data_IF_403283809530
#
_entry.id   IF_403283809530
#
_cell.length_a   1.000
_cell.length_b   1.000
_cell.length_c   1.000
_cell.angle_alpha   90.00
_cell.angle_beta   90.00
_cell.angle_gamma   90.00
#
_symmetry.space_group_name_H-M   'P 1'
#
loop_
_entity.id
_entity.type
_entity.pdbx_description
1 polymer ?
#
# COMPACT_ATOMS: atom_id res chain seq x y z
N UNK A 1 33.91 10.29 -7.21
CA UNK A 1 34.29 9.05 -6.17
C UNK A 1 32.86 8.45 -5.35
N UNK A 2 32.38 7.52 -5.71
CA UNK A 2 31.62 6.61 -5.25
C UNK A 2 32.04 5.47 -4.41
N UNK A 3 30.97 6.00 -3.09
CA UNK A 3 31.08 5.28 -2.08
C UNK A 3 30.16 4.47 -2.11
N UNK A 4 30.42 3.52 -3.12
CA UNK A 4 29.57 2.05 -2.75
C UNK A 4 30.53 1.41 -1.49
N UNK A 5 29.98 2.36 -0.31
CA UNK A 5 30.12 1.09 0.45
C UNK A 5 29.28 0.61 1.32
N UNK A 6 29.44 -0.88 1.11
CA UNK A 6 28.18 -1.75 1.32
C UNK A 6 27.76 -2.15 2.98
N UNK A 7 26.21 -1.62 2.62
CA UNK A 7 25.39 -1.96 3.61
C UNK A 7 24.87 -3.64 4.14
N UNK A 8 25.33 -4.16 4.62
CA UNK A 8 24.41 -5.48 4.68
C UNK A 8 22.96 -5.11 4.84
N UNK A 9 22.31 -6.65 4.43
CA UNK A 9 21.02 -6.74 4.27
C UNK A 9 20.46 -5.73 5.54
N UNK A 10 19.41 -5.06 5.61
CA UNK A 10 19.13 -4.63 7.00
C UNK A 10 18.27 -5.72 7.64
N UNK A 11 19.42 -6.48 8.82
CA UNK A 11 19.11 -6.83 9.68
C UNK A 11 18.55 -5.91 11.05
N UNK A 12 17.12 -5.73 10.90
CA UNK A 12 16.42 -4.85 11.78
C UNK A 12 17.05 -4.76 13.20
N UNK A 13 16.86 -3.38 13.51
CA UNK A 13 17.31 -3.65 14.83
C UNK A 13 16.24 -4.15 16.23
N UNK A 14 16.59 -5.16 16.40
CA UNK A 14 16.16 -6.04 17.45
C UNK A 14 15.95 -4.80 18.73
N UNK A 15 15.30 -3.64 18.19
CA UNK A 15 14.84 -3.15 19.66
C UNK A 15 13.51 -3.17 19.90
N UNK A 16 13.19 -2.85 21.55
CA UNK A 16 11.66 -3.89 22.06
C UNK A 16 10.48 -2.46 21.43
N UNK A 17 10.93 -1.57 20.58
CA UNK A 17 9.83 -0.86 19.95
C UNK A 17 9.66 -0.78 18.50
N UNK A 18 9.83 -1.72 17.93
CA UNK A 18 9.87 -2.35 16.14
C UNK A 18 8.91 -3.33 16.08
N UNK A 19 8.09 -3.17 15.36
CA UNK A 19 6.87 -3.80 15.12
C UNK A 19 7.07 -4.69 14.24
N UNK A 20 7.31 -5.99 14.94
CA UNK A 20 7.40 -7.68 14.72
C UNK A 20 6.12 -7.87 13.41
N UNK A 21 5.03 -7.90 14.01
CA UNK A 21 4.65 -8.01 12.88
C UNK A 21 4.88 -7.95 11.02
N UNK A 22 5.07 -6.37 11.37
CA UNK A 22 5.42 -5.90 9.42
C UNK A 22 6.89 -6.31 8.79
N UNK A 23 7.82 -7.07 9.80
CA UNK A 23 8.92 -7.75 9.28
C UNK A 23 8.30 -8.76 8.91
N UNK A 24 7.39 -9.62 9.84
CA UNK A 24 6.84 -11.23 8.79
C UNK A 24 6.08 -10.89 7.69
N UNK A 25 5.34 -9.73 8.15
CA UNK A 25 4.29 -9.29 6.34
C UNK A 25 4.62 -8.87 5.43
N UNK A 26 4.97 -7.02 5.87
CA UNK A 26 5.54 -6.72 4.78
C UNK A 26 6.96 -6.39 4.42
N UNK A 27 7.95 -7.18 5.24
CA UNK A 27 9.42 -7.06 5.15
C UNK A 27 10.15 -6.17 5.36
N UNK A 28 9.88 -5.56 5.96
CA UNK A 28 10.41 -4.33 6.11
C UNK A 28 10.55 -3.79 7.76
N UNK A 29 11.41 -2.74 8.29
CA UNK A 29 11.67 -2.51 9.34
C UNK A 29 10.44 -1.42 9.99
N UNK A 30 9.65 -1.29 10.60
CA UNK A 30 9.03 -0.27 11.35
C UNK A 30 9.38 -0.08 12.60
N UNK A 31 10.58 0.61 13.03
CA UNK A 31 11.07 1.16 14.17
C UNK A 31 10.43 2.68 14.29
N UNK A 32 10.20 3.46 13.09
CA UNK A 32 10.25 4.54 13.35
C UNK A 32 8.28 5.19 13.88
N UNK A 33 8.01 6.20 14.64
CA UNK A 33 6.87 6.57 14.35
C UNK A 33 6.16 7.26 13.06
N UNK A 34 7.60 7.58 12.43
CA UNK A 34 7.13 8.19 11.17
C UNK A 34 6.75 7.34 9.78
N UNK A 35 7.67 6.20 9.84
CA UNK A 35 7.34 5.25 8.64
C UNK A 35 5.99 4.33 8.98
N UNK A 36 5.65 4.36 10.56
CA UNK A 36 4.45 4.06 11.08
C UNK A 36 3.32 4.80 10.25
N UNK A 37 3.37 6.38 10.90
CA UNK A 37 2.40 7.33 9.94
C UNK A 37 2.16 7.15 8.44
N UNK A 38 3.56 6.87 7.82
CA UNK A 38 3.56 6.79 6.61
C UNK A 38 2.79 5.54 6.01
N UNK A 39 2.65 4.88 6.42
CA UNK A 39 1.96 3.51 6.09
C UNK A 39 0.47 3.77 6.40
N UNK A 40 0.27 4.01 7.79
CA UNK A 40 -1.00 4.72 7.88
C UNK A 40 -1.72 5.27 7.23
N UNK A 41 -1.48 6.69 7.04
CA UNK A 41 -2.03 7.55 5.77
C UNK A 41 -1.57 6.81 4.26
N UNK A 42 -0.43 6.20 3.93
CA UNK A 42 -0.47 5.11 2.33
C UNK A 42 -2.31 4.78 2.57
N UNK A 43 -2.28 3.50 3.17
CA UNK A 43 -3.31 2.79 3.73
C UNK A 43 -4.39 3.20 3.84
N UNK A 44 -4.66 4.90 4.48
CA UNK A 44 -6.14 5.63 4.15
C UNK A 44 -6.48 5.92 3.27
N UNK A 45 -4.81 6.38 2.16
CA UNK A 45 -5.44 7.52 0.81
C UNK A 45 -5.89 6.22 0.06
N UNK A 46 -5.83 4.69 -0.06
CA UNK A 46 -5.82 3.88 -0.92
C UNK A 46 -7.20 3.16 -0.50
N UNK A 47 -7.61 2.91 0.72
CA UNK A 47 -8.79 2.58 1.37
C UNK A 47 -10.03 3.89 0.86
N UNK A 48 -9.41 5.42 1.21
CA UNK A 48 -10.43 6.13 0.84
C UNK A 48 -10.92 6.42 -0.52
N UNK A 49 -9.83 6.00 -1.48
CA UNK A 49 -10.33 6.21 -3.08
C UNK A 49 -11.07 4.95 -3.59
N UNK A 50 -10.55 3.92 -3.30
CA UNK A 50 -11.46 2.53 -3.36
C UNK A 50 -12.96 2.84 -3.05
N UNK A 51 -12.97 3.57 -1.81
CA UNK A 51 -14.49 3.37 -1.43
C UNK A 51 -14.80 4.84 -2.35
N UNK A 52 -14.54 5.41 -2.51
CA UNK A 52 -14.86 6.64 -3.26
C UNK A 52 -15.95 6.26 -4.77
N UNK A 53 -14.75 5.27 -5.32
CA UNK A 53 -15.01 4.57 -6.43
C UNK A 53 -16.29 3.25 -6.87
N UNK A 54 -16.48 2.93 -5.27
CA UNK A 54 -17.54 1.92 -5.03
C UNK A 54 -19.19 2.61 -5.48
N UNK A 55 -19.63 3.63 -5.19
CA UNK A 55 -21.19 3.81 -5.85
C UNK A 55 -20.82 4.15 -7.28
N UNK A 56 -19.92 4.51 -7.87
CA UNK A 56 -19.94 4.28 -9.28
C UNK A 56 -19.89 2.99 -9.88
N UNK A 57 -19.20 1.95 -9.69
CA UNK A 57 -19.18 0.48 -9.58
C UNK A 57 -20.33 0.08 -9.17
N UNK A 58 -21.15 -0.08 -8.37
CA UNK A 58 -22.60 -0.26 -8.12
C UNK A 58 -24.05 0.33 -9.18
N UNK A 59 -23.83 1.40 -9.63
CA UNK A 59 -24.77 2.64 -10.16
C UNK A 59 -24.51 1.46 -11.64
N UNK A 60 -22.97 1.75 -12.21
CA UNK A 60 -22.32 0.65 -13.87
C UNK A 60 -23.36 -0.51 -13.94
N UNK A 61 -23.13 -1.23 -12.56
CA UNK A 61 -23.16 -2.57 -12.68
C UNK A 61 -25.28 -2.72 -12.62
N UNK A 62 -25.93 -2.22 -12.12
CA UNK A 62 -27.80 -2.10 -12.16
C UNK A 62 -27.71 -1.77 -13.62
N UNK A 63 -26.94 -0.42 -14.09
CA UNK A 63 -27.22 -0.30 -14.99
C UNK A 63 -26.92 -1.02 -16.71
N UNK A 64 -26.62 -1.95 -16.13
CA UNK A 64 -25.47 -3.48 -16.87
C UNK A 64 -24.76 -2.56 -18.20
N UNK A 65 -24.64 -1.55 -18.15
CA UNK A 65 -23.79 -0.41 -19.24
C UNK A 65 -22.34 0.18 -18.47
N UNK A 66 -21.00 -0.66 -18.76
CA UNK A 66 -19.68 -0.66 -18.34
C UNK A 66 -19.00 1.13 -19.53
N UNK A 67 -20.29 1.66 -20.06
CA UNK A 67 -19.43 2.81 -20.86
C UNK A 67 -18.84 3.67 -20.30
N UNK A 68 -18.89 4.04 -18.93
CA UNK A 68 -18.10 5.21 -17.94
C UNK A 68 -16.89 4.61 -17.14
N UNK A 69 -16.96 3.59 -16.80
CA UNK A 69 -15.87 2.83 -15.50
C UNK A 69 -14.93 1.50 -16.27
N UNK A 70 -13.21 1.85 -16.73
CA UNK A 70 -12.89 0.44 -17.05
C UNK A 70 -12.76 -0.55 -16.11
N UNK A 71 -13.01 -1.27 -15.88
CA UNK A 71 -13.16 -2.55 -15.00
C UNK A 71 -11.61 -3.18 -14.68
N UNK A 72 -11.29 -3.56 -16.52
CA UNK A 72 -10.21 -3.60 -16.43
C UNK A 72 -8.86 -2.72 -15.91
N UNK A 73 -9.17 -1.45 -16.32
CA UNK A 73 -8.46 -0.05 -15.85
C UNK A 73 -8.25 -0.64 -13.95
N UNK A 74 -9.11 -0.68 -13.10
CA UNK A 74 -9.48 -1.23 -11.76
C UNK A 74 -8.56 -2.80 -11.59
N UNK A 75 -8.81 -4.01 -12.30
CA UNK A 75 -7.99 -5.10 -12.78
C UNK A 75 -6.46 -4.67 -12.77
N UNK A 76 -6.20 -3.89 -13.70
CA UNK A 76 -4.74 -3.57 -13.77
C UNK A 76 -4.16 -2.87 -12.58
N UNK A 77 -4.83 -1.92 -11.71
CA UNK A 77 -4.40 -1.54 -10.34
C UNK A 77 -3.76 -2.27 -9.74
N UNK A 78 -4.86 -3.48 -9.44
CA UNK A 78 -4.58 -4.19 -8.48
C UNK A 78 -3.51 -5.64 -8.74
N UNK A 79 -3.15 -5.50 -9.88
CA UNK A 79 -2.28 -6.43 -10.67
C UNK A 79 -1.15 -5.60 -10.17
N UNK A 80 -0.94 -4.78 -10.24
CA UNK A 80 0.86 -3.98 -10.38
C UNK A 80 1.16 -3.92 -9.24
#
# INVERSE_FOLDING_TARGET
MGIFSGTPPPSCPSAPHCAEWAKVYLKYCLCSTKDGVALGLGLASVLSWGIAEVPQIITNYKQKSTEGLSIAFLMTWIVG
#
